data_IF_651864625266
#
_entry.id   IF_651864625266
#
_cell.length_a   1.000
_cell.length_b   1.000
_cell.length_c   1.000
_cell.angle_alpha   90.00
_cell.angle_beta   90.00
_cell.angle_gamma   90.00
#
_symmetry.space_group_name_H-M   'P 1'
#
loop_
_entity.id
_entity.type
_entity.pdbx_description
1 polymer ?
#
# COMPACT_ATOMS: atom_id res chain seq x y z
N UNK A 1 -48.47 38.55 -25.67
CA UNK A 1 -48.96 36.75 -26.11
C UNK A 1 -48.06 35.70 -25.00
N UNK A 2 -48.68 35.27 -24.26
CA UNK A 2 -47.77 34.28 -23.60
C UNK A 2 -48.37 32.79 -23.67
N UNK A 3 -47.76 32.20 -24.32
CA UNK A 3 -47.88 30.70 -24.81
C UNK A 3 -47.95 29.35 -24.07
N UNK A 4 -48.59 28.85 -23.76
CA UNK A 4 -48.90 27.90 -22.38
C UNK A 4 -47.74 26.81 -22.28
N UNK A 5 -46.94 26.94 -21.53
CA UNK A 5 -45.83 25.36 -21.23
C UNK A 5 -46.26 24.50 -20.71
N UNK A 6 -47.63 23.66 -20.56
CA UNK A 6 -48.26 22.37 -19.73
C UNK A 6 -47.80 21.20 -20.59
N UNK A 7 -47.58 21.33 -21.88
CA UNK A 7 -47.15 19.81 -22.31
C UNK A 7 -45.73 19.25 -22.00
N UNK A 8 -44.58 20.27 -21.40
CA UNK A 8 -43.37 19.75 -21.36
C UNK A 8 -43.46 19.03 -19.99
N UNK A 9 -43.73 19.56 -19.06
CA UNK A 9 -43.97 18.88 -17.49
C UNK A 9 -44.17 17.86 -17.48
N UNK A 10 -45.01 17.69 -18.13
CA UNK A 10 -45.83 15.83 -18.17
C UNK A 10 -44.99 14.61 -18.36
N UNK A 11 -44.64 15.33 -19.48
CA UNK A 11 -43.38 14.33 -20.39
C UNK A 11 -42.29 14.11 -19.50
N UNK A 12 -41.85 14.96 -18.31
CA UNK A 12 -40.43 14.83 -17.35
C UNK A 12 -41.13 14.06 -16.55
N UNK A 13 -42.33 14.25 -15.89
CA UNK A 13 -42.98 13.10 -14.87
C UNK A 13 -42.93 11.62 -15.43
N UNK A 14 -43.49 11.61 -16.72
CA UNK A 14 -43.14 9.91 -16.91
C UNK A 14 -42.22 9.36 -17.18
N UNK A 15 -41.32 10.27 -17.69
CA UNK A 15 -39.70 9.80 -18.02
C UNK A 15 -38.69 9.66 -16.41
N UNK A 16 -39.62 10.32 -15.57
CA UNK A 16 -38.51 9.94 -14.40
C UNK A 16 -39.54 8.76 -13.49
N UNK A 17 -41.16 8.68 -13.75
CA UNK A 17 -41.39 7.43 -13.18
C UNK A 17 -41.08 6.52 -13.97
N UNK A 18 -40.83 6.28 -15.38
CA UNK A 18 -40.13 5.24 -16.18
C UNK A 18 -38.37 4.62 -15.45
N UNK A 19 -37.84 5.80 -15.10
CA UNK A 19 -36.39 5.42 -14.95
C UNK A 19 -36.26 4.71 -13.69
N UNK A 20 -37.42 5.42 -12.31
CA UNK A 20 -37.83 4.61 -11.11
C UNK A 20 -38.22 3.14 -11.17
N UNK A 21 -39.29 3.29 -12.26
CA UNK A 21 -39.79 1.62 -12.51
C UNK A 21 -38.42 1.02 -13.10
N UNK A 22 -37.64 1.31 -14.07
CA UNK A 22 -36.92 0.48 -14.72
C UNK A 22 -35.58 0.26 -13.58
N UNK A 23 -35.16 1.40 -12.66
CA UNK A 23 -34.32 0.76 -11.37
C UNK A 23 -34.82 -0.15 -10.07
N UNK A 24 -36.25 0.06 -10.29
CA UNK A 24 -36.93 -1.14 -9.43
C UNK A 24 -37.05 -2.51 -10.27
N UNK A 25 -37.01 -2.58 -11.28
CA UNK A 25 -37.88 -3.59 -11.95
C UNK A 25 -36.00 -4.36 -12.19
N UNK A 26 -34.82 -3.35 -12.25
CA UNK A 26 -33.12 -4.05 -12.21
C UNK A 26 -32.88 -4.59 -11.13
N UNK A 27 -33.35 -4.44 -9.92
CA UNK A 27 -33.01 -4.72 -8.51
C UNK A 27 -33.95 -5.79 -8.52
N UNK A 28 -34.98 -5.78 -8.67
CA UNK A 28 -35.91 -7.18 -8.49
C UNK A 28 -35.65 -8.04 -9.60
N UNK A 29 -35.37 -7.73 -10.60
CA UNK A 29 -34.71 -8.93 -11.64
C UNK A 29 -33.07 -9.46 -11.11
N UNK A 30 -32.31 -8.48 -11.08
CA UNK A 30 -31.22 -9.18 -9.97
C UNK A 30 -31.01 -9.85 -8.77
N UNK A 31 -32.19 -9.73 -8.27
CA UNK A 31 -32.46 -11.03 -6.82
C UNK A 31 -32.78 -12.25 -7.12
N UNK A 32 -33.08 -12.87 -8.19
CA UNK A 32 -33.42 -13.90 -9.05
C UNK A 32 -32.11 -15.14 -8.55
N UNK A 33 -30.70 -15.13 -7.89
CA UNK A 33 -29.66 -15.59 -8.08
C UNK A 33 -29.49 -16.56 -6.38
N UNK A 34 -29.96 -15.87 -5.70
CA UNK A 34 -30.01 -16.65 -4.30
C UNK A 34 -31.27 -17.84 -3.72
N UNK A 35 -30.70 -18.84 -3.38
CA UNK A 35 -31.32 -20.28 -3.27
C UNK A 35 -31.72 -19.12 -1.75
N UNK A 36 -32.79 -19.11 -1.52
CA UNK A 36 -33.40 -18.91 -0.02
C UNK A 36 -32.76 -19.52 1.13
N UNK A 37 -31.79 -19.11 1.57
CA UNK A 37 -31.04 -19.74 2.91
C UNK A 37 -31.56 -19.60 4.25
N UNK A 38 -32.27 -21.10 4.70
CA UNK A 38 -33.40 -20.98 5.92
C UNK A 38 -33.04 -20.15 6.73
N UNK A 39 -33.65 -19.22 7.83
CA UNK A 39 -34.03 -18.20 8.65
C UNK A 39 -32.58 -19.05 9.86
N UNK A 40 -32.54 -20.16 9.60
CA UNK A 40 -31.99 -21.47 10.86
C UNK A 40 -29.97 -21.83 10.30
N UNK A 41 -30.11 -21.45 8.68
CA UNK A 41 -28.59 -21.56 7.93
C UNK A 41 -27.95 -19.84 8.24
N UNK A 42 -28.63 -19.31 8.05
CA UNK A 42 -27.91 -17.25 7.71
C UNK A 42 -27.13 -17.12 8.76
N UNK A 43 -27.31 -17.31 10.01
CA UNK A 43 -26.44 -17.43 11.06
C UNK A 43 -24.61 -17.84 10.79
N UNK A 44 -24.40 -18.73 10.54
CA UNK A 44 -23.62 -20.17 9.53
C UNK A 44 -22.96 -18.94 8.50
N UNK A 45 -23.71 -19.03 7.77
CA UNK A 45 -23.18 -18.13 6.55
C UNK A 45 -22.77 -16.62 6.66
N UNK A 46 -23.74 -16.07 7.37
CA UNK A 46 -23.05 -14.64 7.93
C UNK A 46 -21.39 -14.75 8.85
N UNK A 47 -21.50 -15.84 10.07
CA UNK A 47 -20.08 -15.90 10.11
C UNK A 47 -18.91 -16.57 8.78
N UNK A 48 -19.49 -16.93 7.79
CA UNK A 48 -18.73 -17.66 6.95
C UNK A 48 -18.41 -16.24 6.39
N UNK A 49 -19.00 -15.04 6.23
CA UNK A 49 -18.81 -14.23 5.66
C UNK A 49 -18.06 -13.13 6.27
N UNK A 50 -18.46 -12.99 7.80
CA UNK A 50 -16.94 -12.67 8.10
C UNK A 50 -15.54 -12.91 8.58
N UNK A 51 -15.54 -14.40 8.48
CA UNK A 51 -14.59 -14.71 8.12
C UNK A 51 -13.49 -14.75 6.76
N UNK A 52 -13.89 -14.96 5.52
CA UNK A 52 -13.40 -14.01 4.87
C UNK A 52 -13.33 -12.96 4.33
N UNK A 53 -14.08 -12.14 5.04
CA UNK A 53 -13.67 -10.39 5.44
C UNK A 53 -12.67 -10.28 6.26
N UNK A 54 -12.07 -10.88 7.36
CA UNK A 54 -10.91 -10.83 7.89
C UNK A 54 -9.70 -11.74 6.99
N UNK A 55 -9.59 -12.52 6.46
CA UNK A 55 -9.03 -13.27 5.67
C UNK A 55 -8.55 -12.04 4.71
N UNK A 56 -9.54 -11.42 3.83
CA UNK A 56 -9.17 -10.26 3.41
C UNK A 56 -8.54 -9.06 3.61
N UNK A 57 -9.16 -8.54 4.72
CA UNK A 57 -8.34 -7.74 5.73
C UNK A 57 -6.93 -7.68 6.50
N UNK A 58 -6.44 -9.82 6.32
CA UNK A 58 -5.45 -10.30 7.03
C UNK A 58 -4.10 -9.89 5.90
N UNK A 59 -4.79 -10.40 4.52
CA UNK A 59 -4.10 -10.22 2.89
C UNK A 59 -3.60 -8.27 2.94
N UNK A 60 -4.80 -7.90 2.82
CA UNK A 60 -4.52 -6.36 2.71
C UNK A 60 -3.51 -5.79 3.78
N UNK A 61 -3.51 -6.17 4.93
CA UNK A 61 -2.87 -5.48 5.87
C UNK A 61 -0.99 -5.82 5.55
N UNK A 62 -1.16 -7.56 4.89
CA UNK A 62 0.19 -7.77 4.66
C UNK A 62 0.89 -7.48 3.21
N UNK A 63 0.28 -7.36 2.46
CA UNK A 63 0.47 -6.24 1.23
C UNK A 63 1.06 -4.79 1.57
N UNK A 64 0.05 -4.61 2.69
CA UNK A 64 0.40 -3.06 2.86
C UNK A 64 2.13 -2.91 3.47
N UNK A 65 2.42 -3.89 4.80
CA UNK A 65 3.24 -4.10 5.61
C UNK A 65 5.06 -4.54 4.95
N UNK A 66 4.30 -5.47 3.57
CA UNK A 66 5.20 -5.75 2.64
C UNK A 66 6.04 -5.22 1.73
N UNK A 67 5.67 -3.57 1.31
CA UNK A 67 5.94 -2.80 0.43
C UNK A 67 4.90 -3.78 -1.10
N UNK A 68 3.69 -4.37 -1.27
CA UNK A 68 3.04 -5.07 -2.04
C UNK A 68 3.45 -6.41 -2.07
N UNK A 69 3.85 -7.05 -1.76
CA UNK A 69 4.44 -8.23 -1.82
C UNK A 69 3.59 -9.27 -0.65
N UNK A 70 2.96 -10.64 -0.45
CA UNK A 70 2.56 -10.99 0.72
C UNK A 70 4.03 -12.50 0.41
N UNK A 71 4.12 -13.24 -0.97
CA UNK A 71 5.28 -13.78 -0.68
C UNK A 71 6.95 -13.49 -0.68
N UNK A 72 7.19 -12.71 0.49
CA UNK A 72 8.69 -11.75 -0.15
C UNK A 72 9.60 -12.93 -0.27
N UNK A 73 9.51 -14.01 0.20
CA UNK A 73 10.40 -15.33 0.72
C UNK A 73 11.21 -15.30 -0.99
N UNK A 74 9.91 -15.49 -2.27
CA UNK A 74 10.15 -15.93 -3.62
C UNK A 74 10.36 -14.71 -3.98
N UNK A 75 10.79 -13.62 -3.50
CA UNK A 75 11.81 -12.63 -4.01
C UNK A 75 13.49 -13.03 -3.85
N UNK A 76 14.40 -12.70 -4.96
CA UNK A 76 15.68 -12.30 -4.71
C UNK A 76 16.18 -11.78 -4.24
N UNK A 77 16.80 -12.71 -3.08
CA UNK A 77 17.52 -11.90 -1.91
C UNK A 77 18.64 -11.36 -2.69
N UNK A 78 19.12 -10.00 -2.81
CA UNK A 78 20.66 -9.25 -3.33
C UNK A 78 21.09 -8.81 -1.77
N UNK A 79 22.25 -9.32 -1.65
CA UNK A 79 23.16 -8.66 -0.58
C UNK A 79 23.90 -7.79 -0.94
N UNK A 80 24.07 -6.52 -0.03
CA UNK A 80 25.13 -5.39 0.32
C UNK A 80 26.62 -5.94 -0.33
N UNK A 81 27.54 -5.04 -0.05
CA UNK A 81 28.83 -5.29 -0.47
C UNK A 81 29.34 -4.15 1.06
N UNK A 82 30.59 -4.02 1.36
CA UNK A 82 31.60 -3.27 2.29
C UNK A 82 31.12 -1.64 1.55
N UNK A 83 31.19 -1.68 0.43
CA UNK A 83 31.27 -0.71 -0.32
C UNK A 83 29.82 0.06 -0.55
N UNK A 84 28.79 -0.81 -0.73
CA UNK A 84 26.95 -0.40 -1.12
C UNK A 84 26.79 -1.27 0.42
N UNK A 85 26.48 -0.70 1.11
CA UNK A 85 25.98 -1.96 2.28
C UNK A 85 25.08 -1.91 2.44
N UNK A 86 23.87 -1.80 2.00
CA UNK A 86 22.07 -1.68 1.82
C UNK A 86 22.20 -3.26 0.48
N UNK A 87 21.21 -3.84 0.79
CA UNK A 87 20.97 -5.06 0.38
C UNK A 87 19.19 -4.81 -0.35
N UNK A 88 19.17 -5.71 -1.07
CA UNK A 88 17.43 -5.54 -1.80
C UNK A 88 16.30 -5.36 -0.94
N UNK A 89 16.58 -5.41 0.24
CA UNK A 89 14.92 -5.07 1.34
C UNK A 89 16.03 -4.68 2.69
N UNK A 90 14.99 -4.02 3.76
CA UNK A 90 15.45 -3.54 4.92
C UNK A 90 14.59 -5.11 5.79
N UNK A 91 15.30 -5.24 6.80
CA UNK A 91 15.09 -6.23 8.49
C UNK A 91 14.20 -4.85 8.75
N UNK A 92 13.61 -5.57 9.18
CA UNK A 92 12.25 -4.43 9.93
C UNK A 92 11.65 -5.49 11.04
N UNK A 93 13.39 -5.77 12.09
CA UNK A 93 12.41 -6.62 13.54
C UNK A 93 11.96 -8.34 13.14
N UNK A 94 13.49 -8.76 11.72
CA UNK A 94 13.12 -9.73 11.33
C UNK A 94 12.55 -10.12 10.49
N UNK A 95 11.66 -9.39 9.98
CA UNK A 95 10.70 -9.47 8.99
C UNK A 95 11.48 -8.37 7.40
N UNK A 96 11.77 -9.80 6.56
CA UNK A 96 12.21 -8.56 5.04
C UNK A 96 10.82 -7.80 4.17
N UNK A 97 11.41 -6.59 4.15
CA UNK A 97 10.79 -5.34 3.54
C UNK A 97 11.29 -4.77 2.39
N UNK A 98 10.93 -5.55 0.85
CA UNK A 98 11.62 -5.49 -0.29
C UNK A 98 11.40 -3.58 -0.42
N UNK A 99 12.73 -3.41 -1.28
CA UNK A 99 12.80 -1.93 -1.71
C UNK A 99 12.42 -1.92 -2.96
N UNK A 100 11.56 -0.81 -3.38
CA UNK A 100 10.98 -1.12 -4.46
C UNK A 100 12.58 -0.77 -5.89
N UNK A 101 13.14 -0.10 -5.14
CA UNK A 101 14.43 0.42 -6.08
C UNK A 101 15.70 0.45 -4.32
N UNK A 102 16.79 -0.36 -5.37
CA UNK A 102 18.20 -0.41 -4.13
C UNK A 102 19.44 -0.46 -5.09
N UNK A 103 20.61 0.14 -4.97
CA UNK A 103 22.09 0.05 -5.57
C UNK A 103 22.44 -1.28 -4.97
N UNK A 104 22.37 -2.40 -5.61
CA UNK A 104 23.36 -3.19 -5.45
C UNK A 104 24.80 -3.15 -4.86
N UNK A 105 25.20 -4.48 -4.36
CA UNK A 105 26.58 -4.27 -3.59
C UNK A 105 27.57 -4.45 -5.02
N UNK A 106 27.33 -4.36 -6.07
CA UNK A 106 28.37 -3.95 -7.45
C UNK A 106 27.71 -3.22 -8.12
N UNK A 107 27.06 -2.22 -7.37
CA UNK A 107 26.36 -0.60 -7.61
C UNK A 107 26.06 -0.88 -9.27
N UNK A 108 24.50 -1.62 -9.46
CA UNK A 108 23.86 -1.53 -10.34
C UNK A 108 22.76 -1.16 -9.67
N UNK A 109 21.78 -0.53 -10.12
CA UNK A 109 20.61 0.08 -9.86
C UNK A 109 19.29 -0.68 -10.18
N UNK A 110 18.67 -1.39 -9.33
CA UNK A 110 17.95 -2.47 -9.56
C UNK A 110 16.49 -2.18 -9.07
N UNK A 111 15.97 -2.73 -9.99
CA UNK A 111 14.32 -2.31 -9.82
C UNK A 111 13.36 -2.92 -9.09
N UNK A 112 12.13 -3.18 -8.69
CA UNK A 112 11.89 -4.36 -7.96
C UNK A 112 10.36 -3.89 -7.49
N UNK A 113 9.73 -3.02 -8.10
CA UNK A 113 8.40 -2.85 -7.89
C UNK A 113 7.67 -3.72 -8.56
N UNK A 114 6.24 -4.38 -7.34
CA UNK A 114 5.01 -4.81 -7.45
C UNK A 114 4.04 -4.41 -8.77
N UNK A 115 3.47 -4.83 -9.50
CA UNK A 115 2.71 -4.90 -10.27
C UNK A 115 0.86 -4.49 -9.52
N UNK A 116 -0.08 -3.89 -9.76
CA UNK A 116 -1.48 -3.46 -9.60
C UNK A 116 -2.03 -5.35 -9.48
N UNK A 117 -1.32 -5.56 -10.51
CA UNK A 117 -2.30 -7.08 -10.92
C UNK A 117 -1.45 -8.04 -10.84
N UNK A 118 0.03 -7.86 -9.87
CA UNK A 118 0.60 -8.78 -9.38
C UNK A 118 0.22 -8.77 -8.00
N UNK A 119 0.27 -7.62 -7.14
CA UNK A 119 -0.73 -7.79 -5.76
C UNK A 119 -2.18 -8.32 -6.06
N UNK A 120 -2.57 -8.27 -6.74
CA UNK A 120 -4.20 -8.82 -6.72
C UNK A 120 -4.07 -10.07 -6.68
N UNK A 121 -3.50 -10.84 -7.66
CA UNK A 121 -3.00 -11.77 -8.03
C UNK A 121 -2.56 -12.48 -6.88
N UNK A 122 -1.79 -12.11 -6.29
CA UNK A 122 -0.88 -12.46 -4.55
C UNK A 122 -1.73 -12.54 -4.05
N UNK A 123 -2.83 -12.05 -3.54
CA UNK A 123 -4.10 -11.64 -3.06
C UNK A 123 -4.68 -12.66 -2.79
N UNK A 124 -5.52 -13.06 -4.57
CA UNK A 124 -6.10 -13.99 -4.93
C UNK A 124 -6.12 -15.17 -4.08
N UNK A 125 -4.18 -15.63 -4.39
CA UNK A 125 -3.57 -16.75 -4.18
C UNK A 125 -4.02 -17.06 -2.48
N UNK A 126 -3.51 -15.86 -1.89
CA UNK A 126 -3.63 -15.96 -0.34
C UNK A 126 -5.31 -16.30 0.09
N UNK A 127 -6.09 -15.84 -0.60
CA UNK A 127 -7.62 -15.85 0.15
C UNK A 127 -8.22 -17.70 -0.65
N UNK A 128 -7.50 -17.89 -1.70
CA UNK A 128 -7.51 -19.10 -2.29
C UNK A 128 -7.19 -20.24 -1.05
N UNK A 129 -5.65 -19.88 -0.12
CA UNK A 129 -5.40 -20.66 0.73
C UNK A 129 -6.15 -20.72 1.88
N UNK A 130 -7.16 -20.02 2.10
CA UNK A 130 -7.64 -19.45 3.23
C UNK A 130 -9.13 -19.62 3.40
N UNK A 131 -9.64 -20.32 2.29
CA UNK A 131 -10.91 -20.14 1.93
C UNK A 131 -11.39 -21.25 2.92
N UNK A 132 -11.06 -22.30 3.58
CA UNK A 132 -11.45 -23.48 4.09
C UNK A 132 -11.01 -23.42 5.96
N UNK A 133 -10.37 -22.07 5.57
CA UNK A 133 -9.53 -21.48 7.32
C UNK A 133 -10.36 -20.54 7.96
N UNK A 134 -11.52 -21.26 8.35
CA UNK A 134 -12.71 -20.59 9.11
C UNK A 134 -13.13 -21.85 10.67
N UNK A 135 -12.70 -21.04 11.52
CA UNK A 135 -14.04 -22.18 12.95
C UNK A 135 -14.86 -22.11 13.20
N UNK A 136 -15.58 -23.55 12.72
CA UNK A 136 -16.70 -23.70 12.96
C UNK A 136 -16.99 -24.58 13.73
N UNK A 137 -16.04 -24.56 14.95
CA UNK A 137 -16.24 -25.90 15.66
C UNK A 137 -17.69 -25.54 16.72
N UNK A 138 -18.27 -24.59 17.04
CA UNK A 138 -19.44 -23.96 17.60
C UNK A 138 -20.51 -24.53 16.99
N UNK A 139 -20.88 -24.48 15.55
CA UNK A 139 -21.62 -24.82 14.60
C UNK A 139 -21.91 -26.29 14.60
N UNK A 140 -20.62 -26.64 14.61
CA UNK A 140 -20.94 -28.45 14.59
C UNK A 140 -21.45 -29.50 16.08
N UNK A 141 -20.95 -28.63 17.02
CA UNK A 141 -21.73 -28.70 18.18
C UNK A 141 -23.01 -28.51 17.97
N UNK A 142 -23.46 -27.89 17.32
CA UNK A 142 -25.28 -27.71 17.37
C UNK A 142 -25.64 -28.54 15.94
N UNK A 143 -24.75 -29.39 15.62
CA UNK A 143 -25.46 -30.68 14.66
C UNK A 143 -25.60 -30.06 12.88
N UNK A 144 -24.86 -28.63 13.00
CA UNK A 144 -24.61 -28.47 11.30
C UNK A 144 -23.70 -29.46 10.93
N UNK A 145 -23.68 -29.48 9.56
CA UNK A 145 -22.66 -30.14 8.66
C UNK A 145 -22.17 -28.97 7.83
N UNK A 146 -20.86 -29.28 7.92
CA UNK A 146 -20.42 -28.19 6.65
C UNK A 146 -19.12 -28.05 5.94
N UNK A 147 -19.43 -28.05 4.49
CA UNK A 147 -18.37 -28.63 3.89
C UNK A 147 -18.02 -27.39 2.85
N UNK A 148 -16.66 -27.04 2.29
CA UNK A 148 -15.76 -26.46 1.71
C UNK A 148 -15.62 -27.29 0.12
N UNK A 149 -15.70 -26.60 -0.73
CA UNK A 149 -14.64 -26.80 -2.03
C UNK A 149 -13.97 -26.03 -2.57
N UNK A 150 -13.14 -26.38 -2.75
CA UNK A 150 -11.85 -26.16 -4.24
C UNK A 150 -12.42 -24.83 -4.82
N UNK A 151 -12.32 -23.00 -5.08
CA UNK A 151 -12.55 -22.20 -5.94
C UNK A 151 -11.79 -21.38 -6.42
N UNK A 152 -12.27 -20.26 -7.01
CA UNK A 152 -11.52 -19.38 -7.65
C UNK A 152 -11.79 -18.00 -6.65
N UNK A 153 -11.29 -17.17 -6.28
CA UNK A 153 -10.98 -16.22 -6.16
C UNK A 153 -10.12 -15.08 -7.14
N UNK A 154 -11.43 -13.80 -7.60
CA UNK A 154 -10.75 -12.60 -8.10
C UNK A 154 -11.06 -11.59 -7.21
N UNK A 155 -9.49 -10.97 -7.66
CA UNK A 155 -9.71 -9.67 -6.52
C UNK A 155 -9.38 -8.10 -7.26
N UNK A 156 -10.00 -7.03 -6.88
CA UNK A 156 -9.47 -5.93 -7.31
C UNK A 156 -9.57 -5.04 -6.48
N UNK A 157 -7.82 -4.37 -6.68
CA UNK A 157 -7.76 -3.22 -5.77
C UNK A 157 -8.00 -1.95 -6.17
N UNK A 158 -9.39 -1.48 -5.89
CA UNK A 158 -9.42 -0.01 -6.02
C UNK A 158 -8.70 1.01 -5.28
N UNK A 159 -9.55 2.64 -5.37
CA UNK A 159 -8.72 3.47 -4.66
C UNK A 159 -9.16 3.25 -3.26
N UNK A 160 -10.36 3.33 -2.32
CA UNK A 160 -10.86 3.48 -1.47
C UNK A 160 -11.45 1.92 -0.61
N UNK A 161 -11.02 1.15 -1.56
CA UNK A 161 -11.75 -0.17 -1.76
C UNK A 161 -10.89 -1.47 -2.34
N UNK A 162 -11.05 -2.68 -1.69
CA UNK A 162 -10.86 -3.89 -2.77
C UNK A 162 -12.63 -4.81 -2.55
N UNK A 163 -12.50 -5.37 -4.06
CA UNK A 163 -13.39 -6.04 -4.17
C UNK A 163 -13.12 -7.50 -4.28
N UNK A 164 -13.48 -8.47 -3.51
CA UNK A 164 -13.41 -9.85 -3.86
C UNK A 164 -14.57 -10.73 -4.48
N UNK A 165 -14.51 -11.37 -5.26
CA UNK A 165 -15.10 -12.56 -5.91
C UNK A 165 -14.85 -13.74 -5.63
N UNK A 166 -15.49 -14.60 -4.79
CA UNK A 166 -15.14 -15.87 -4.78
C UNK A 166 -16.11 -16.60 -5.27
N UNK A 167 -16.25 -17.85 -6.33
CA UNK A 167 -16.76 -18.47 -7.00
C UNK A 167 -15.74 -20.16 -6.54
N UNK A 168 -16.60 -20.54 -4.97
CA UNK A 168 -17.01 -21.71 -4.52
C UNK A 168 -18.04 -22.07 -3.73
N UNK A 169 -18.29 -23.32 -3.77
CA UNK A 169 -19.37 -23.82 -2.96
C UNK A 169 -18.91 -24.09 -1.41
N UNK A 170 -20.39 -23.29 -0.91
CA UNK A 170 -20.22 -23.67 0.48
C UNK A 170 -21.59 -24.47 1.23
N UNK A 171 -21.80 -25.59 1.32
CA UNK A 171 -22.75 -26.11 1.51
C UNK A 171 -22.78 -26.02 3.36
N UNK A 172 -24.10 -25.68 3.55
CA UNK A 172 -24.53 -25.94 4.95
C UNK A 172 -25.54 -26.61 5.23
N UNK A 173 -25.53 -28.29 5.78
CA UNK A 173 -26.58 -29.33 6.07
C UNK A 173 -26.83 -29.20 7.61
N UNK A 174 -28.22 -29.09 7.71
CA UNK A 174 -28.66 -29.31 8.97
C UNK A 174 -30.21 -29.98 9.22
N UNK A 175 -30.57 -31.53 9.84
CA UNK A 175 -31.08 -32.08 9.71
C UNK A 175 -31.29 -32.84 8.56
N UNK A 176 -32.69 -32.72 8.14
CA UNK A 176 -32.94 -33.24 6.12
C UNK A 176 -33.31 -31.40 5.46
N UNK A 177 -32.38 -30.44 6.37
CA UNK A 177 -32.27 -29.14 5.21
C UNK A 177 -30.48 -28.88 4.72
N UNK A 178 -30.44 -28.80 3.45
CA UNK A 178 -29.59 -28.65 3.03
C UNK A 178 -29.29 -27.27 2.13
N UNK A 179 -28.44 -26.32 2.29
CA UNK A 179 -27.92 -25.36 1.60
C UNK A 179 -27.02 -24.90 0.93
N UNK A 180 -26.35 -25.05 -0.38
CA UNK A 180 -25.80 -24.14 -1.03
C UNK A 180 -25.58 -22.71 -1.56
N UNK A 181 -24.51 -22.16 -0.96
CA UNK A 181 -24.21 -21.10 -1.96
C UNK A 181 -23.17 -20.86 -2.86
N UNK A 182 -23.08 -20.42 -3.68
CA UNK A 182 -21.61 -20.81 -4.14
C UNK A 182 -21.03 -19.25 -4.82
N UNK A 183 -21.80 -18.23 -4.88
CA UNK A 183 -20.71 -17.24 -4.90
C UNK A 183 -20.66 -16.11 -3.45
N UNK A 184 -19.76 -15.67 -3.48
CA UNK A 184 -19.16 -15.08 -2.36
C UNK A 184 -18.70 -13.41 -2.39
N UNK A 185 -19.72 -12.73 -2.29
CA UNK A 185 -18.96 -11.03 -3.16
C UNK A 185 -18.81 -10.53 -1.64
N UNK A 186 -17.22 -9.73 -1.41
CA UNK A 186 -16.77 -8.88 -0.31
C UNK A 186 -16.50 -7.80 -0.93
N UNK A 187 -16.40 -6.78 -0.01
CA UNK A 187 -16.13 -5.44 -0.53
C UNK A 187 -15.60 -4.87 0.99
N UNK A 188 -13.82 -4.73 1.29
CA UNK A 188 -13.32 -4.26 1.96
C UNK A 188 -12.63 -2.79 2.21
N UNK A 189 -13.44 -1.74 2.77
CA UNK A 189 -12.66 -0.49 2.88
C UNK A 189 -11.29 -0.40 2.62
N UNK A 190 -10.50 0.17 1.96
CA UNK A 190 -8.86 0.16 2.34
C UNK A 190 -8.66 0.97 1.38
N UNK A 191 -7.57 1.78 1.74
CA UNK A 191 -6.61 3.08 0.91
C UNK A 191 -5.54 2.33 0.05
N UNK A 192 -5.28 1.17 0.43
CA UNK A 192 -4.34 0.10 -0.58
C UNK A 192 -4.06 0.79 -1.97
N UNK A 193 -4.73 0.66 -2.90
CA UNK A 193 -4.78 0.95 -3.89
C UNK A 193 -4.38 2.75 -4.72
N UNK A 194 -5.14 3.59 -3.26
CA UNK A 194 -4.75 5.09 -3.26
C UNK A 194 -2.74 5.09 -3.42
N UNK A 195 -2.65 4.37 -1.89
CA UNK A 195 -1.56 4.26 -1.26
C UNK A 195 -0.50 3.67 -2.73
N UNK A 196 -1.05 2.40 -3.30
CA UNK A 196 -0.06 1.73 -4.17
C UNK A 196 -0.18 2.68 -5.57
N UNK A 197 -1.03 3.65 -6.03
CA UNK A 197 -0.90 4.90 -6.82
C UNK A 197 0.24 5.89 -6.29
N UNK A 198 -0.10 6.78 -5.15
CA UNK A 198 0.42 7.74 -4.45
C UNK A 198 2.36 7.07 -4.61
N UNK A 199 2.36 5.90 -4.05
CA UNK A 199 3.62 5.35 -3.92
C UNK A 199 4.24 5.47 -5.75
N UNK A 200 3.76 4.74 -6.55
CA UNK A 200 3.97 4.61 -8.29
C UNK A 200 4.34 6.59 -8.14
N UNK A 201 3.71 7.27 -7.96
CA UNK A 201 4.30 8.41 -8.71
C UNK A 201 5.33 9.01 -8.11
N UNK A 202 6.05 8.72 -6.90
CA UNK A 202 6.49 9.62 -5.36
C UNK A 202 7.55 8.62 -6.24
N UNK A 203 8.10 6.97 -6.48
CA UNK A 203 8.75 6.60 -7.16
C UNK A 203 9.40 7.01 -8.46
N UNK A 204 8.45 6.76 -9.15
CA UNK A 204 8.53 7.76 -10.79
C UNK A 204 9.05 9.24 -10.87
N UNK A 205 8.59 9.81 -9.75
CA UNK A 205 9.06 11.46 -9.92
C UNK A 205 11.19 11.13 -9.07
N UNK A 206 11.16 10.47 -8.12
CA UNK A 206 12.63 10.42 -7.52
C UNK A 206 13.30 9.53 -8.69
N UNK A 207 13.01 8.71 -9.62
CA UNK A 207 13.46 7.99 -10.74
C UNK A 207 13.74 9.12 -12.08
N UNK A 208 13.11 10.43 -12.26
CA UNK A 208 13.26 11.41 -13.17
C UNK A 208 13.68 12.55 -12.78
N UNK A 209 13.85 12.91 -11.26
CA UNK A 209 14.36 14.14 -10.96
C UNK A 209 15.29 13.64 -9.43
N UNK A 210 15.59 12.77 -8.96
CA UNK A 210 16.69 12.10 -7.97
C UNK A 210 16.77 13.14 -6.61
N UNK A 211 15.43 13.56 -6.29
CA UNK A 211 15.49 14.61 -5.24
C UNK A 211 15.72 14.02 -3.95
N UNK A 212 15.54 13.38 -3.32
CA UNK A 212 16.43 12.75 -2.97
C UNK A 212 18.28 12.71 -2.71
N UNK A 213 18.23 12.83 -3.44
CA UNK A 213 19.94 12.98 -3.52
C UNK A 213 20.53 14.69 -3.92
N UNK A 214 19.34 15.27 -4.26
CA UNK A 214 19.63 16.65 -4.47
C UNK A 214 19.69 17.62 -3.27
N UNK A 215 18.84 16.88 -2.00
CA UNK A 215 18.38 17.28 -1.11
C UNK A 215 19.86 16.99 0.06
N UNK A 216 20.01 15.45 -0.32
CA UNK A 216 21.38 14.69 0.53
C UNK A 216 22.66 15.50 -0.20
N UNK A 217 22.59 15.98 -1.25
CA UNK A 217 24.17 17.33 -1.56
C UNK A 217 24.07 18.37 -1.18
N UNK A 218 22.69 18.86 -0.49
CA UNK A 218 22.29 20.20 0.00
C UNK A 218 22.75 19.75 1.29
N UNK A 219 22.57 18.96 2.02
CA UNK A 219 22.84 18.61 3.82
C UNK A 219 24.62 18.25 3.42
N UNK A 220 25.00 17.65 2.60
CA UNK A 220 26.37 17.47 2.59
C UNK A 220 26.87 19.00 2.11
N UNK A 221 26.81 19.61 1.45
CA UNK A 221 27.58 21.19 1.27
C UNK A 221 27.27 21.92 2.68
N UNK A 222 26.26 21.42 3.27
CA UNK A 222 25.73 22.36 4.93
C UNK A 222 26.27 21.90 6.22
N UNK A 223 26.96 20.43 6.23
CA UNK A 223 27.23 19.97 6.97
C UNK A 223 28.69 19.40 7.04
N UNK A 224 28.97 19.33 6.08
CA UNK A 224 30.39 18.26 5.33
C UNK A 224 31.27 19.68 4.75
N UNK A 225 32.75 19.69 5.39
CA UNK A 225 33.58 20.82 4.98
C UNK A 225 34.03 20.42 3.80
N UNK A 226 32.74 20.69 2.64
CA UNK A 226 33.18 20.23 1.01
C UNK A 226 33.72 21.33 0.37
N UNK A 227 33.69 22.84 0.67
CA UNK A 227 33.95 23.97 -0.01
C UNK A 227 34.52 24.81 1.47
N UNK A 228 35.17 25.95 0.87
CA UNK A 228 35.23 27.00 1.72
C UNK A 228 37.04 27.29 2.00
N UNK A 229 37.97 28.34 2.16
CA UNK A 229 39.49 28.20 3.21
C UNK A 229 39.68 29.06 4.63
N UNK A 230 40.02 28.33 5.34
CA UNK A 230 40.00 29.08 6.36
C UNK A 230 42.25 29.32 6.57
N UNK A 231 42.21 30.75 6.73
CA UNK A 231 43.47 30.98 7.39
C UNK A 231 43.92 30.61 8.08
N UNK A 232 44.82 29.97 8.75
CA UNK A 232 45.54 29.66 10.34
C UNK A 232 47.09 29.06 10.23
N UNK A 233 47.27 29.56 11.66
CA UNK A 233 48.75 29.01 11.85
C UNK A 233 49.13 27.57 12.30
N UNK A 234 48.04 26.84 12.43
CA UNK A 234 48.37 25.37 12.10
C UNK A 234 47.43 24.83 11.07
N UNK A 235 47.77 23.88 10.67
CA UNK A 235 46.74 22.56 9.50
C UNK A 235 45.64 22.34 10.61
N UNK A 236 44.42 22.42 9.53
CA UNK A 236 43.33 21.57 9.91
C UNK A 236 43.42 20.28 9.74
N UNK A 237 42.97 19.21 10.42
CA UNK A 237 42.99 17.48 9.90
C UNK A 237 41.77 17.57 10.31
N UNK A 238 40.86 16.73 9.04
CA UNK A 238 39.26 16.31 8.94
C UNK A 238 39.42 14.87 9.91
N UNK A 239 38.90 14.65 10.68
CA UNK A 239 38.13 13.93 11.93
C UNK A 239 37.17 12.95 10.87
N UNK A 240 37.34 11.75 10.16
CA UNK A 240 36.48 11.45 9.38
C UNK A 240 35.05 10.99 10.05
N UNK A 241 34.92 10.67 11.19
CA UNK A 241 34.06 10.17 12.68
C UNK A 241 33.18 10.79 12.62
N UNK A 242 33.85 12.61 13.25
CA UNK A 242 33.01 13.37 13.44
C UNK A 242 32.22 13.97 12.09
N UNK A 243 33.08 14.09 10.78
CA UNK A 243 32.10 14.24 9.89
C UNK A 243 31.01 13.50 9.24
N UNK A 244 31.34 12.11 9.83
CA UNK A 244 30.82 10.93 9.18
C UNK A 244 29.18 11.56 10.32
N UNK A 245 29.27 11.52 11.38
CA UNK A 245 28.24 11.80 12.56
C UNK A 245 27.27 13.27 11.85
N UNK A 246 28.49 14.02 11.64
CA UNK A 246 27.12 15.20 11.54
C UNK A 246 26.44 15.14 10.13
N UNK A 247 26.88 14.60 9.20
CA UNK A 247 26.44 14.09 8.11
C UNK A 247 25.12 13.01 8.06
N UNK A 248 25.29 12.19 9.37
CA UNK A 248 23.95 11.22 9.52
C UNK A 248 23.19 11.45 10.36
N UNK A 249 23.28 12.84 11.24
CA UNK A 249 22.37 13.49 11.98
C UNK A 249 21.54 14.83 11.33
N UNK A 250 22.52 15.29 10.43
CA UNK A 250 22.40 15.94 9.44
C UNK A 250 21.03 15.91 8.36
N UNK A 251 21.60 14.23 7.96
CA UNK A 251 20.83 13.39 6.78
C UNK A 251 19.43 13.18 7.41
N UNK A 252 19.21 12.83 8.79
CA UNK A 252 18.16 12.25 9.54
C UNK A 252 17.34 13.62 10.18
N UNK A 253 17.63 14.67 10.51
CA UNK A 253 16.92 15.45 10.64
C UNK A 253 16.64 16.52 9.21
N UNK A 254 16.94 16.20 8.16
CA UNK A 254 16.75 17.27 6.90
C UNK A 254 15.22 15.94 6.06
N UNK A 255 15.82 14.80 6.19
CA UNK A 255 14.93 14.05 5.34
C UNK A 255 13.87 13.75 6.00
N UNK A 256 14.10 13.73 7.48
CA UNK A 256 12.85 13.64 8.59
C UNK A 256 11.67 15.14 8.14
N UNK A 257 12.29 16.16 7.31
CA UNK A 257 11.49 17.07 7.43
C UNK A 257 10.86 17.30 6.22
N UNK A 258 11.15 16.98 4.81
CA UNK A 258 10.50 16.40 3.92
C UNK A 258 9.21 16.28 4.04
N UNK A 259 8.69 16.76 2.69
CA UNK A 259 6.87 16.73 2.45
C UNK A 259 6.71 16.83 1.52
N UNK A 260 5.70 15.98 0.71
CA UNK A 260 5.04 16.51 -0.50
C UNK A 260 4.28 17.28 -0.64
N UNK A 261 3.99 18.44 -1.39
CA UNK A 261 3.29 19.58 -1.58
C UNK A 261 1.75 18.82 -1.37
N UNK A 262 0.48 19.36 -0.46
CA UNK A 262 -0.72 18.71 -0.01
C UNK A 262 -1.47 19.47 0.78
N UNK A 263 -2.28 19.02 1.43
CA UNK A 263 -2.86 19.83 2.38
C UNK A 263 -2.87 18.62 3.78
N UNK A 264 -2.13 17.66 3.90
CA UNK A 264 -2.16 17.54 5.18
C UNK A 264 -1.09 17.67 6.03
N UNK A 265 -0.51 19.12 5.78
CA UNK A 265 0.38 19.84 6.95
C UNK A 265 0.08 21.01 7.13
N UNK A 266 0.54 21.92 7.67
CA UNK A 266 0.52 23.40 8.46
C UNK A 266 2.73 23.60 8.16
N UNK A 267 2.63 24.93 7.26
CA UNK A 267 3.95 25.48 7.69
C UNK A 267 3.91 25.83 9.38
N UNK A 268 4.87 25.78 9.91
CA UNK A 268 5.69 27.01 11.21
C UNK A 268 6.17 27.99 10.27
N UNK A 269 6.91 27.81 9.46
CA UNK A 269 7.86 28.99 8.70
C UNK A 269 7.76 28.76 7.61
N UNK A 270 7.83 30.01 6.63
CA UNK A 270 7.93 30.11 5.02
C UNK A 270 8.90 29.52 4.99
N UNK A 271 10.47 29.49 5.83
CA UNK A 271 11.42 28.76 5.43
C UNK A 271 11.32 27.68 5.20
N UNK A 272 10.33 26.86 5.53
CA UNK A 272 10.26 25.35 5.51
C UNK A 272 9.57 25.05 3.73
N UNK A 273 9.20 25.95 3.23
CA UNK A 273 9.07 25.41 1.96
C UNK A 273 9.83 25.12 0.90
N UNK A 274 11.31 25.39 1.64
CA UNK A 274 12.50 24.77 1.18
C UNK A 274 11.87 23.19 1.03
N UNK A 275 11.43 22.19 2.09
CA UNK A 275 11.32 20.66 2.64
C UNK A 275 10.20 20.16 1.63
N UNK A 276 9.45 21.23 0.79
CA UNK A 276 8.39 20.86 -0.06
C UNK A 276 8.60 20.31 -1.38
N UNK A 277 8.46 19.09 -1.65
CA UNK A 277 8.80 18.72 -2.96
C UNK A 277 7.37 18.43 -3.52
N UNK A 278 7.40 19.18 -4.84
CA UNK A 278 5.97 19.09 -5.73
C UNK A 278 6.09 17.77 -7.06
N UNK A 279 5.57 16.77 -6.86
CA UNK A 279 5.51 15.98 -7.93
C UNK A 279 4.61 15.92 -8.87
N UNK A 280 3.72 17.33 -9.04
CA UNK A 280 2.62 17.28 -10.11
C UNK A 280 1.04 17.74 -9.65
N UNK A 281 0.89 16.78 -8.60
CA UNK A 281 -0.43 17.04 -7.79
C UNK A 281 -0.10 17.24 -6.13
N UNK A 282 -1.20 17.93 -5.76
CA UNK A 282 -1.58 17.83 -4.37
C UNK A 282 -1.85 16.51 -3.65
N UNK A 283 -1.03 16.55 -2.80
CA UNK A 283 -1.11 14.85 -1.96
C UNK A 283 -2.39 15.33 -0.63
N UNK A 284 -3.23 14.18 -0.57
CA UNK A 284 -3.81 14.63 0.71
C UNK A 284 -4.08 13.56 1.70
N UNK A 285 -2.61 12.45 1.45
CA UNK A 285 -2.75 11.58 2.45
C UNK A 285 -1.02 11.83 3.38
N UNK A 286 -0.80 11.79 4.42
CA UNK A 286 0.70 11.16 4.89
C UNK A 286 1.41 10.75 4.46
N UNK A 287 2.48 11.75 4.05
CA UNK A 287 3.74 11.17 3.53
C UNK A 287 5.08 10.84 4.15
N UNK A 288 5.91 10.00 4.69
CA UNK A 288 7.15 10.34 5.30
C UNK A 288 8.06 10.28 4.69
N UNK A 289 9.32 10.84 5.09
CA UNK A 289 10.75 10.21 4.73
C UNK A 289 11.39 9.89 5.76
N UNK A 290 12.07 9.12 5.34
CA UNK A 290 12.42 8.66 6.97
C UNK A 290 14.28 8.20 6.50
N UNK A 291 15.31 9.09 7.17
CA UNK A 291 16.82 8.24 7.15
C UNK A 291 17.07 8.01 9.15
N UNK A 292 17.19 6.43 9.29
CA UNK A 292 17.78 6.22 10.50
C UNK A 292 19.17 6.41 10.49
N UNK A 293 19.87 6.89 11.40
CA UNK A 293 21.36 7.18 11.45
C UNK A 293 21.87 5.87 12.01
N UNK A 294 21.24 4.75 12.19
CA UNK A 294 21.22 3.63 12.92
C UNK A 294 22.03 2.69 11.32
N UNK A 295 21.41 3.07 10.28
CA UNK A 295 21.43 2.64 9.18
C UNK A 295 23.11 2.52 8.28
N UNK A 296 23.38 1.43 7.70
CA UNK A 296 24.45 1.35 7.47
C UNK A 296 25.09 2.30 6.60
N UNK A 297 26.53 3.64 6.64
CA UNK A 297 26.44 4.54 5.89
C UNK A 297 27.96 4.69 6.04
N UNK A 298 28.29 4.67 4.00
CA UNK A 298 29.61 4.79 3.96
C UNK A 298 29.96 6.18 3.36
N UNK A 299 31.05 6.29 3.78
CA UNK A 299 31.83 8.17 3.57
C UNK A 299 33.28 7.66 2.90
N UNK A 300 33.61 8.35 2.01
CA UNK A 300 34.81 8.41 1.71
C UNK A 300 35.08 9.08 1.24
N UNK A 301 36.58 9.85 2.17
CA UNK A 301 37.52 11.48 2.16
C UNK A 301 38.69 11.19 1.45
N UNK A 302 38.83 11.97 0.64
CA UNK A 302 39.98 11.68 -0.31
C UNK A 302 41.10 13.07 0.47
N UNK A 303 41.91 13.22 0.64
CA UNK A 303 43.20 14.29 0.99
C UNK A 303 44.41 13.64 2.20
N UNK A 304 45.40 14.59 1.67
CA UNK A 304 46.76 14.29 2.86
C UNK A 304 46.07 14.96 4.11
N UNK A 305 45.39 15.43 4.53
CA UNK A 305 45.41 15.89 6.19
C UNK A 305 43.82 15.51 6.67
N UNK A 306 43.52 13.69 6.33
CA UNK A 306 42.41 13.04 6.97
C UNK A 306 43.01 11.90 8.30
N UNK A 307 42.73 12.36 9.23
CA UNK A 307 43.02 11.83 10.30
C UNK A 307 41.28 10.46 9.85
N UNK A 308 42.14 8.89 10.95
CA UNK A 308 41.08 8.25 10.44
C UNK A 308 40.76 7.79 11.93
#
# INVERSE_FOLDING_TARGET
>A
MVKKRKGQVTIFIILAVVIVAAIIAYFLLRSTGTSSLSKEMQPVYNYYQSCLERHTEQGISLLGEQAGYIYVEELDFVSGSSYKPFSSQLDFFGQPVPYWMYVSGNNILAKQKPTLASMEKELETYLEDNLDNCDFEYYYSQGYDISFSEGKVNVQIKGDRVEVSIDSPFEIDLEEQTATVNEHDLSVNSKLGKFYSLATEVFNYEMSELFLENYSLDVMRLYAPVDGAELGCSPKVFVKEEIKEDLVNALSANVGALKLKGDYYTLSDKTNEYFITDIGQNVDEQVNFIYSPSWPTTIEIYGEDVAK
#
